data_IF_443690873813
#
_entry.id   IF_443690873813
#
_cell.length_a   1.000
_cell.length_b   1.000
_cell.length_c   1.000
_cell.angle_alpha   90.00
_cell.angle_beta   90.00
_cell.angle_gamma   90.00
#
_symmetry.space_group_name_H-M   'P 1'
#
loop_
_entity.id
_entity.type
_entity.pdbx_description
1 polymer ?
#
# COMPACT_ATOMS: atom_id res chain seq x y z
N UNK A 1 -30.64 -2.63 16.11
CA UNK A 1 -29.59 -3.50 16.79
C UNK A 1 -28.61 -4.46 15.73
N UNK A 2 -29.63 -4.80 14.48
CA UNK A 2 -28.86 -5.98 13.52
C UNK A 2 -28.03 -5.38 12.36
N UNK A 3 -27.76 -4.38 11.74
CA UNK A 3 -26.93 -3.79 11.46
C UNK A 3 -25.03 -3.88 11.63
N UNK A 4 -24.71 -3.46 12.84
CA UNK A 4 -23.71 -3.48 13.43
C UNK A 4 -23.34 -5.30 13.57
N UNK A 5 -23.83 -5.54 13.83
CA UNK A 5 -23.60 -7.30 14.05
C UNK A 5 -22.78 -7.72 12.64
N UNK A 6 -23.44 -7.50 11.57
CA UNK A 6 -23.32 -7.99 10.46
C UNK A 6 -22.12 -7.13 9.78
N UNK A 7 -21.66 -6.41 10.35
CA UNK A 7 -20.62 -5.51 10.11
C UNK A 7 -19.16 -5.82 10.88
N UNK A 8 -19.44 -6.18 12.19
CA UNK A 8 -18.55 -6.80 12.99
C UNK A 8 -18.26 -8.71 12.43
N UNK A 9 -19.43 -9.51 12.17
CA UNK A 9 -19.24 -10.97 11.62
C UNK A 9 -18.51 -10.66 10.21
N UNK A 10 -18.58 -9.55 9.12
CA UNK A 10 -17.94 -8.98 8.39
C UNK A 10 -16.52 -9.10 8.42
N UNK A 11 -15.98 -8.00 9.11
CA UNK A 11 -14.61 -7.96 9.67
C UNK A 11 -13.75 -8.86 10.03
N UNK A 12 -14.43 -9.61 10.92
CA UNK A 12 -13.74 -10.71 11.57
C UNK A 12 -13.64 -11.76 10.57
N UNK A 13 -14.48 -12.42 9.25
CA UNK A 13 -14.43 -12.83 8.40
C UNK A 13 -13.16 -12.57 7.45
N UNK A 14 -13.21 -11.07 7.39
CA UNK A 14 -12.05 -10.77 6.15
C UNK A 14 -10.85 -10.74 6.83
N UNK A 15 -10.76 -10.66 8.20
CA UNK A 15 -9.25 -10.79 8.84
C UNK A 15 -9.06 -12.49 8.64
N UNK A 16 -9.71 -13.51 9.37
CA UNK A 16 -9.43 -15.02 8.94
C UNK A 16 -9.37 -15.30 7.76
N UNK A 17 -10.07 -14.34 6.30
CA UNK A 17 -9.41 -14.53 4.83
C UNK A 17 -8.08 -14.08 4.53
N UNK A 18 -7.36 -13.35 5.36
CA UNK A 18 -6.01 -12.23 5.32
C UNK A 18 -4.89 -13.43 6.20
N UNK A 19 -5.67 -13.70 7.13
CA UNK A 19 -4.74 -14.62 7.96
C UNK A 19 -4.74 -16.03 7.10
N UNK A 20 -5.42 -16.37 6.67
CA UNK A 20 -5.57 -17.86 6.14
C UNK A 20 -5.11 -17.95 4.60
N UNK A 21 -4.57 -16.50 3.86
CA UNK A 21 -4.00 -16.57 2.73
C UNK A 21 -2.57 -17.19 3.05
N UNK A 22 -2.22 -18.14 1.98
CA UNK A 22 -0.56 -18.86 1.97
C UNK A 22 0.56 -17.73 1.74
N UNK A 23 0.78 -17.30 2.70
CA UNK A 23 1.73 -16.39 2.33
C UNK A 23 1.33 -15.25 3.54
N UNK A 24 2.52 -14.44 4.05
CA UNK A 24 1.84 -13.00 5.01
C UNK A 24 1.56 -11.86 3.84
N UNK A 25 0.35 -11.59 4.25
CA UNK A 25 -0.16 -10.10 3.22
C UNK A 25 1.11 -9.56 3.03
N UNK A 26 1.09 -8.82 1.70
CA UNK A 26 2.53 -7.98 1.50
C UNK A 26 1.85 -6.90 2.02
N UNK A 27 2.93 -6.55 2.96
CA UNK A 27 2.84 -5.43 3.60
C UNK A 27 3.48 -4.12 2.70
N UNK A 28 2.76 -3.33 2.64
CA UNK A 28 2.91 -1.91 1.97
C UNK A 28 4.38 -1.23 1.76
N UNK A 29 5.08 -1.70 1.35
CA UNK A 29 6.29 -0.64 1.09
C UNK A 29 6.40 0.38 -0.03
N UNK A 30 6.38 1.31 0.60
CA UNK A 30 6.97 2.75 -0.01
C UNK A 30 8.24 2.85 -0.77
N UNK A 31 8.70 2.68 -2.13
CA UNK A 31 9.93 2.97 -3.06
C UNK A 31 10.57 4.26 -2.12
N UNK A 32 11.60 4.22 -2.34
CA UNK A 32 12.43 5.55 -2.17
C UNK A 32 11.84 6.55 -3.36
N UNK A 33 11.81 8.07 -3.14
CA UNK A 33 11.09 8.79 -4.06
C UNK A 33 9.87 8.53 -4.52
N UNK A 34 8.90 7.25 -4.11
CA UNK A 34 7.39 7.22 -4.68
C UNK A 34 6.60 8.36 -4.83
N UNK A 35 6.97 9.41 -4.12
CA UNK A 35 6.01 10.86 -4.17
C UNK A 35 6.66 11.55 -5.66
N UNK A 36 7.44 11.13 -6.52
CA UNK A 36 8.09 11.37 -7.66
C UNK A 36 7.89 10.72 -9.00
N UNK A 37 7.10 9.49 -8.20
CA UNK A 37 6.73 8.40 -9.25
C UNK A 37 5.39 8.68 -10.40
N UNK A 38 5.37 8.02 -11.38
CA UNK A 38 4.66 8.14 -12.31
C UNK A 38 3.09 7.57 -11.84
N UNK A 39 3.31 6.75 -11.19
CA UNK A 39 2.23 6.25 -10.45
C UNK A 39 1.74 7.17 -9.70
N UNK A 40 2.64 7.65 -8.87
CA UNK A 40 1.47 9.10 -7.80
C UNK A 40 0.91 10.08 -8.82
N UNK A 41 1.92 10.69 -9.85
CA UNK A 41 1.12 11.21 -10.22
C UNK A 41 -0.05 11.46 -10.84
N UNK A 42 0.19 9.89 -11.92
CA UNK A 42 -1.60 9.57 -12.21
C UNK A 42 -2.31 9.45 -11.07
N UNK A 43 -2.14 8.97 -10.20
CA UNK A 43 -3.34 9.17 -8.84
C UNK A 43 -3.89 10.44 -8.74
N UNK A 44 -3.22 11.73 -8.85
CA UNK A 44 -3.88 12.71 -8.60
C UNK A 44 -4.43 13.32 -9.79
N UNK A 45 -3.44 13.05 -11.14
CA UNK A 45 -4.02 14.05 -12.03
C UNK A 45 -5.53 12.91 -12.95
N UNK A 46 -5.29 11.63 -13.05
CA UNK A 46 -6.33 10.84 -13.37
C UNK A 46 -7.88 10.74 -13.13
N UNK A 47 -8.75 11.02 -13.93
CA UNK A 47 -9.85 10.88 -13.37
C UNK A 47 -10.04 9.15 -12.30
N UNK A 48 -10.74 9.05 -11.49
CA UNK A 48 -10.63 7.99 -10.72
C UNK A 48 -12.08 7.94 -9.96
N UNK A 49 -12.32 6.69 -9.57
CA UNK A 49 -13.48 6.35 -8.75
C UNK A 49 -13.30 5.26 -7.93
N UNK A 50 -13.61 5.72 -6.57
CA UNK A 50 -13.09 4.49 -5.69
C UNK A 50 -13.88 3.99 -5.24
N UNK A 51 -14.41 2.49 -4.38
CA UNK A 51 -15.63 2.40 -3.55
C UNK A 51 -15.18 1.32 -2.86
N UNK A 52 -15.39 1.11 -1.65
CA UNK A 52 -15.15 -0.32 -0.72
C UNK A 52 -16.08 -1.58 -1.26
N UNK A 53 -15.14 -2.45 -1.72
CA UNK A 53 -15.97 -3.46 -1.97
C UNK A 53 -16.23 -4.47 -0.85
N UNK A 54 -15.76 -4.58 0.51
CA UNK A 54 -15.85 -5.17 1.41
C UNK A 54 -14.91 -4.53 2.66
N UNK A 55 -14.91 -4.47 3.98
CA UNK A 55 -13.61 -3.46 4.76
C UNK A 55 -12.54 -3.54 4.84
N UNK A 56 -11.71 -4.78 3.92
CA UNK A 56 -10.77 -4.73 3.45
C UNK A 56 -10.09 -4.48 2.12
N UNK A 57 -10.86 -4.51 0.76
CA UNK A 57 -10.32 -4.01 -0.08
C UNK A 57 -11.57 -3.15 -1.12
N UNK A 58 -11.16 -2.36 -1.54
CA UNK A 58 -11.65 -1.54 -2.55
C UNK A 58 -11.86 -1.48 -4.03
N UNK A 59 -12.34 -1.10 -4.87
CA UNK A 59 -12.91 -1.84 -6.04
C UNK A 59 -12.53 -0.02 -6.84
N UNK A 60 -11.29 -0.17 -7.11
CA UNK A 60 -10.66 0.96 -8.31
C UNK A 60 -10.89 0.96 -9.27
N UNK A 61 -11.28 2.15 -9.83
CA UNK A 61 -11.68 2.27 -11.39
C UNK A 61 -10.29 3.95 -11.43
N UNK A 62 -9.67 3.12 -12.16
CA UNK A 62 -8.60 5.04 -13.10
C UNK A 62 -8.16 4.48 -14.09
N UNK A 63 -8.63 5.75 -14.76
CA UNK A 63 -8.39 6.07 -16.12
C UNK A 63 -6.63 6.13 -16.37
N UNK A 64 -6.44 5.98 -17.53
CA UNK A 64 -5.21 6.73 -18.22
C UNK A 64 -5.84 7.81 -19.16
N UNK A 65 -4.25 8.71 -18.79
CA UNK A 65 -4.60 10.22 -19.46
C UNK A 65 -5.58 10.56 -20.60
N UNK A 66 -4.95 9.53 -21.38
CA UNK A 66 -5.02 9.69 -22.76
C UNK A 66 -5.94 8.42 -23.28
N UNK A 67 -6.59 7.32 -22.70
CA UNK A 67 -7.80 6.35 -22.82
C UNK A 67 -8.93 6.21 -21.85
N UNK A 68 -10.18 5.78 -22.69
CA UNK A 68 -11.55 6.18 -22.32
C UNK A 68 -11.52 4.70 -21.70
N UNK A 69 -10.49 3.93 -21.84
CA UNK A 69 -10.87 2.13 -20.93
C UNK A 69 -10.31 2.48 -19.14
N UNK A 70 -11.52 2.53 -18.53
CA UNK A 70 -11.58 2.46 -16.78
C UNK A 70 -11.69 0.85 -16.79
N UNK A 71 -10.31 0.54 -16.48
CA UNK A 71 -9.90 -1.02 -15.90
C UNK A 71 -10.28 -0.60 -14.22
N UNK A 72 -11.11 -1.70 -13.96
CA UNK A 72 -11.63 -1.87 -12.41
C UNK A 72 -10.62 -3.06 -11.79
N UNK A 73 -9.98 -2.44 -10.87
CA UNK A 73 -8.99 -3.77 -10.16
C UNK A 73 -9.61 -3.48 -8.78
N UNK A 74 -9.63 -4.78 -8.17
CA UNK A 74 -9.40 -5.04 -6.82
C UNK A 74 -8.37 -5.11 -6.29
N UNK A 75 -8.27 -4.22 -5.13
CA UNK A 75 -7.06 -3.82 -4.55
C UNK A 75 -7.53 -3.74 -2.88
N UNK A 76 -6.62 -4.95 -2.26
CA UNK A 76 -6.51 -5.20 -0.75
C UNK A 76 -5.96 -4.00 -0.50
N UNK A 77 -6.91 -3.12 1.13
CA UNK A 77 -6.02 -1.87 1.58
C UNK A 77 -6.47 -1.75 3.17
N UNK A 78 -5.98 -2.63 3.79
CA UNK A 78 -6.27 -2.53 5.21
C UNK A 78 -5.53 -2.32 6.50
N UNK A 79 -6.02 -2.22 7.49
CA UNK A 79 -5.05 -2.20 8.65
C UNK A 79 -5.20 -3.69 9.21
N UNK A 80 -3.61 -4.00 9.45
CA UNK A 80 -3.61 -5.42 9.96
C UNK A 80 -2.34 -5.75 10.71
N UNK A 81 -2.66 -6.17 11.50
CA UNK A 81 -1.64 -6.07 13.12
C UNK A 81 -0.53 -5.25 13.00
N UNK A 82 -1.16 -4.15 13.12
CA UNK A 82 -0.86 -3.03 13.23
C UNK A 82 0.26 -2.20 12.26
N UNK A 83 0.13 -2.88 10.97
CA UNK A 83 0.36 -2.34 9.49
C UNK A 83 -0.69 -2.28 8.27
N UNK A 84 0.04 -1.68 7.36
CA UNK A 84 -0.72 -1.42 6.36
C UNK A 84 -0.77 -2.34 5.48
N UNK A 85 -1.63 -3.73 4.81
CA UNK A 85 -1.10 -3.79 4.07
C UNK A 85 -2.06 -3.94 2.66
N UNK A 86 -1.27 -3.71 1.62
CA UNK A 86 -1.73 -3.58 0.50
C UNK A 86 -2.08 -4.75 -0.69
N UNK A 87 -2.60 -5.29 -1.32
CA UNK A 87 -2.11 -5.79 -2.60
C UNK A 87 -2.96 -5.23 -4.01
N UNK A 88 -2.50 -5.32 -4.70
CA UNK A 88 -3.58 -4.97 -6.56
C UNK A 88 -2.87 -6.22 -7.55
N UNK A 89 -3.80 -6.63 -7.91
CA UNK A 89 -3.48 -7.34 -9.36
C UNK A 89 -2.54 -7.44 -10.59
N UNK A 90 -2.87 -5.59 -10.55
CA UNK A 90 -1.94 -5.20 -12.07
C UNK A 90 -0.62 -5.07 -11.53
N UNK A 91 0.57 -5.55 -12.58
CA UNK A 91 1.54 -5.64 -12.62
C UNK A 91 2.80 -4.71 -12.07
N UNK A 92 1.69 -3.25 -11.97
CA UNK A 92 2.52 -2.44 -11.21
C UNK A 92 2.91 -2.49 -9.57
N UNK A 93 1.97 -3.07 -8.90
CA UNK A 93 2.06 -3.44 -7.84
C UNK A 93 3.09 -4.63 -7.72
N UNK A 94 3.46 -5.86 -8.37
CA UNK A 94 4.99 -6.35 -8.37
C UNK A 94 6.05 -5.70 -8.37
N UNK A 95 6.06 -4.29 -9.10
CA UNK A 95 7.10 -3.75 -9.22
C UNK A 95 7.47 -3.00 -8.01
N UNK A 96 8.15 -3.20 -6.74
CA UNK A 96 8.67 -2.22 -5.64
C UNK A 96 7.83 -1.76 -5.08
N UNK A 97 6.25 -2.90 -5.17
CA UNK A 97 4.82 -3.08 -4.21
C UNK A 97 4.53 -1.62 -4.76
N UNK A 98 4.48 -0.87 -5.74
CA UNK A 98 4.13 0.45 -5.99
C UNK A 98 2.94 0.80 -7.36
N UNK A 99 1.54 0.75 -7.41
CA UNK A 99 1.19 0.94 -8.52
C UNK A 99 0.34 1.92 -7.86
N UNK A 100 -0.02 2.83 -9.15
CA UNK A 100 -0.96 3.57 -9.19
C UNK A 100 -2.64 3.54 -8.50
N UNK A 101 -2.97 2.34 -8.07
CA UNK A 101 -3.88 2.02 -7.67
C UNK A 101 -3.80 2.27 -6.33
N UNK A 102 -2.90 1.94 -5.86
CA UNK A 102 -2.47 1.91 -4.37
C UNK A 102 -2.09 3.29 -4.13
N UNK A 103 -1.21 3.84 -5.11
CA UNK A 103 -1.14 5.17 -4.58
C UNK A 103 -2.51 6.25 -4.62
N UNK A 104 -3.31 5.87 -5.75
CA UNK A 104 -4.20 6.53 -5.24
C UNK A 104 -5.40 6.32 -3.81
N UNK A 105 -5.42 5.19 -3.46
CA UNK A 105 -6.14 4.86 -2.06
C UNK A 105 -5.32 5.51 -1.14
N UNK A 106 -3.77 5.81 -0.78
CA UNK A 106 -3.18 6.49 -0.12
C UNK A 106 -3.31 7.88 -0.32
N UNK A 107 -3.29 8.30 -1.75
CA UNK A 107 -3.42 9.77 -1.99
C UNK A 107 -5.20 10.52 -1.01
N UNK A 108 -6.16 9.32 -1.23
CA UNK A 108 -7.41 9.58 -0.77
C UNK A 108 -7.70 9.49 0.52
N UNK A 109 -7.19 8.84 0.87
CA UNK A 109 -6.59 8.38 2.84
C UNK A 109 -6.27 9.53 3.36
N UNK A 110 -4.70 10.05 2.86
CA UNK A 110 -3.88 11.10 3.32
C UNK A 110 -4.92 12.51 3.53
N UNK A 111 -6.00 12.37 2.60
CA UNK A 111 -6.69 13.86 2.36
C UNK A 111 -8.08 13.37 2.84
N UNK A 112 -8.77 12.48 3.55
CA UNK A 112 -9.89 12.27 4.79
C UNK A 112 -10.75 12.08 3.56
N UNK A 113 -10.47 11.73 2.38
CA UNK A 113 -11.29 11.41 1.19
C UNK A 113 -11.60 9.82 0.73
N UNK A 114 -11.03 8.88 1.98
CA UNK A 114 -11.38 7.85 1.34
C UNK A 114 -11.22 7.35 3.49
N UNK A 115 -11.72 6.11 3.47
CA UNK A 115 -11.79 5.50 5.06
C UNK A 115 -11.56 3.80 5.27
N UNK A 116 -9.91 3.60 5.61
CA UNK A 116 -9.60 2.13 5.90
C UNK A 116 -10.13 1.49 7.01
N UNK A 117 -10.57 0.25 7.21
CA UNK A 117 -11.05 -0.27 8.30
C UNK A 117 -9.22 -1.16 8.90
N UNK A 118 -9.17 -1.11 10.37
CA UNK A 118 -8.34 -2.03 10.90
C UNK A 118 -9.34 -3.27 11.40
N UNK A 119 -8.51 -4.41 10.68
CA UNK A 119 -9.34 -5.59 10.96
C UNK A 119 -9.04 -5.97 12.13
N UNK A 120 -8.53 -5.72 13.14
CA UNK A 120 -7.98 -6.18 14.41
C UNK A 120 -8.81 -5.35 15.46
N UNK A 121 -8.85 -4.07 15.48
CA UNK A 121 -9.99 -3.42 16.40
C UNK A 121 -11.27 -3.05 15.15
N UNK A 122 -11.71 -3.51 14.23
CA UNK A 122 -12.79 -3.76 13.71
C UNK A 122 -13.27 -1.72 13.62
N UNK A 123 -12.14 -0.80 13.83
CA UNK A 123 -12.83 0.71 13.63
C UNK A 123 -12.06 0.97 12.22
N UNK A 124 -12.99 1.79 12.00
CA UNK A 124 -12.54 2.87 10.30
C UNK A 124 -11.68 3.89 10.98
N UNK A 125 -10.71 4.34 10.00
CA UNK A 125 -9.64 5.45 9.93
C UNK A 125 -10.20 6.27 8.72
N UNK A 126 -10.50 7.59 9.07
CA UNK A 126 -10.56 8.52 7.99
C UNK A 126 -8.99 9.06 7.40
N UNK A 127 -8.15 8.82 8.34
CA UNK A 127 -6.91 9.51 7.68
C UNK A 127 -5.85 8.33 8.66
N UNK A 128 -4.45 8.38 8.07
CA UNK A 128 -3.71 7.50 8.16
C UNK A 128 -3.01 7.69 9.71
N UNK A 129 -3.35 6.98 11.09
CA UNK A 129 -3.09 6.81 11.82
C UNK A 129 -1.07 7.09 12.30
N UNK A 130 -0.78 8.04 13.07
CA UNK A 130 0.53 8.48 13.65
C UNK A 130 1.65 7.24 13.74
N UNK A 131 0.82 6.63 14.03
CA UNK A 131 2.24 5.52 13.55
C UNK A 131 2.41 4.72 12.34
N UNK A 132 1.94 4.73 11.52
CA UNK A 132 1.96 4.16 10.32
C UNK A 132 3.07 5.46 9.78
N UNK A 133 4.01 5.28 9.73
CA UNK A 133 5.22 6.14 9.07
C UNK A 133 5.40 5.42 7.74
N UNK A 134 5.49 6.30 6.80
CA UNK A 134 5.58 6.09 5.28
C UNK A 134 7.08 6.29 5.20
N UNK A 135 7.42 7.01 5.69
CA UNK A 135 9.04 8.03 5.42
C UNK A 135 10.26 6.36 5.95
N UNK A 136 10.39 5.48 6.63
CA UNK A 136 10.96 4.17 6.82
C UNK A 136 11.41 3.12 6.00
N UNK A 137 11.20 3.65 4.37
CA UNK A 137 11.49 3.07 3.55
C UNK A 137 13.24 3.78 3.44
N UNK A 138 13.03 4.62 3.59
CA UNK A 138 14.41 5.40 3.97
C UNK A 138 15.76 5.40 4.75
N UNK A 139 15.08 4.65 6.05
CA UNK A 139 15.78 4.60 7.08
C UNK A 139 16.10 2.79 7.40
N UNK A 140 15.40 1.97 6.28
CA UNK A 140 15.80 0.49 5.99
C UNK A 140 17.62 0.50 5.34
N UNK A 141 18.09 1.42 4.39
CA UNK A 141 19.16 1.34 3.69
C UNK A 141 20.51 1.91 4.62
N UNK A 142 19.96 2.71 5.92
CA UNK A 142 21.37 3.24 5.98
C UNK A 142 22.04 2.34 7.19
N UNK A 143 21.31 0.83 7.44
CA UNK A 143 21.77 -0.39 8.29
C UNK A 143 22.34 -1.00 7.16
N UNK A 144 22.44 -1.29 5.89
CA UNK A 144 23.09 -1.64 4.64
C UNK A 144 24.36 -1.39 3.66
N UNK A 145 25.46 -0.76 4.65
CA UNK A 145 26.48 -0.39 4.17
C UNK A 145 27.61 -1.65 3.78
N UNK A 146 27.36 -2.62 2.61
CA UNK A 146 28.78 -3.32 2.61
C UNK A 146 29.95 -2.30 2.93
N UNK A 147 30.54 -3.05 4.04
CA UNK A 147 31.93 -2.75 4.30
C UNK A 147 32.73 -3.35 3.27
N UNK A 148 33.11 -2.10 2.33
CA UNK A 148 34.23 -2.93 1.19
C UNK A 148 35.62 -2.59 2.04
N UNK A 149 36.49 -3.71 2.27
CA UNK A 149 37.93 -4.00 2.97
C UNK A 149 38.54 -2.98 2.03
N UNK A 150 38.82 -1.72 1.42
CA UNK A 150 39.75 -1.47 0.56
C UNK A 150 41.12 -1.79 0.96
N UNK A 151 41.65 -2.70 -0.13
CA UNK A 151 42.67 -3.56 -0.44
C UNK A 151 43.91 -2.29 -0.68
N UNK A 152 44.61 -2.41 0.27
CA UNK A 152 45.68 -1.52 -0.04
C UNK A 152 46.95 -2.18 -0.69
N UNK A 153 46.52 -2.01 -1.47
CA UNK A 153 48.09 -3.16 -2.66
C UNK A 153 49.45 -1.61 -2.48
N UNK A 154 50.16 -1.19 -1.45
CA UNK A 154 51.44 -0.94 -1.85
C UNK A 154 52.06 -1.42 -2.25
N UNK A 155 53.69 -0.93 -3.27
CA UNK A 155 55.07 -1.93 -3.03
C UNK A 155 54.82 -2.34 -4.84
N UNK A 156 55.91 -1.01 -5.33
CA UNK A 156 57.33 -1.31 -5.62
C UNK A 156 57.91 -2.82 -6.63
N UNK A 157 58.64 -2.96 -7.28
CA UNK A 157 59.65 -1.96 -7.68
C UNK A 157 59.94 -2.52 -9.41
N UNK A 158 60.31 -1.48 -10.88
CA UNK A 158 61.66 -2.24 -11.31
C UNK A 158 62.28 -0.81 -11.77
#
# INVERSE_FOLDING_TARGET
MFAAMSAETSVEAHREQIANRLGEPDRLRFPTGWTMSSSWQRAQAAPSKVGAANPAEFDVLLGYVDDDGLAKHRVLFALYEGNLVAECECDGYRFRGWCAHVALLWWKWSREDLAVTDLDAGRTHLSPPWWLSVDDAERDRVGAEPDHPVAADGGVEQ
#
